data_IF_991527665783
#
_entry.id   IF_991527665783
#
_cell.length_a   1.000
_cell.length_b   1.000
_cell.length_c   1.000
_cell.angle_alpha   90.00
_cell.angle_beta   90.00
_cell.angle_gamma   90.00
#
_symmetry.space_group_name_H-M   'P 1'
#
loop_
_entity.id
_entity.type
_entity.pdbx_description
1 polymer ?
#
# COMPACT_ATOMS: atom_id res chain seq x y z
N UNK A 1 -21.09 21.55 3.50
CA UNK A 1 -20.20 21.35 3.76
C UNK A 1 -19.90 21.19 4.28
N UNK A 2 -20.30 21.48 3.71
CA UNK A 2 -19.47 21.50 3.98
C UNK A 2 -19.37 21.15 4.84
N UNK A 3 -19.26 21.02 4.94
CA UNK A 3 -19.03 21.24 5.75
C UNK A 3 -18.87 20.50 5.87
N UNK A 4 -19.37 20.27 5.89
CA UNK A 4 -19.74 19.55 5.97
C UNK A 4 -18.62 19.03 5.94
N UNK A 5 -17.77 19.05 5.35
CA UNK A 5 -17.08 18.44 4.86
C UNK A 5 -16.70 18.04 6.00
N UNK A 6 -16.72 17.97 6.41
CA UNK A 6 -16.37 16.98 7.32
C UNK A 6 -16.57 16.85 8.13
N UNK A 7 -17.20 16.56 8.06
CA UNK A 7 -17.57 15.88 8.65
C UNK A 7 -17.58 15.15 8.27
N UNK A 8 -18.11 14.09 8.18
CA UNK A 8 -18.22 13.55 7.49
C UNK A 8 -17.35 12.51 7.76
N UNK A 9 -17.68 12.99 7.51
CA UNK A 9 -16.92 12.89 7.79
C UNK A 9 -16.60 12.28 7.47
N UNK A 10 -16.94 12.24 7.56
CA UNK A 10 -16.25 12.06 7.98
C UNK A 10 -16.60 11.58 8.56
N UNK A 11 -16.23 11.61 8.14
CA UNK A 11 -16.12 11.01 8.40
C UNK A 11 -16.34 9.75 8.66
N UNK A 12 -16.14 9.91 8.86
CA UNK A 12 -16.43 8.62 9.11
C UNK A 12 -15.91 7.57 8.60
N UNK A 13 -15.72 8.29 7.40
CA UNK A 13 -14.86 7.28 6.51
C UNK A 13 -13.93 6.56 6.74
N UNK A 14 -13.61 5.29 6.73
CA UNK A 14 -12.48 5.22 6.61
C UNK A 14 -11.56 4.83 8.00
N UNK A 15 -12.25 6.02 8.86
CA UNK A 15 -12.00 6.52 9.86
C UNK A 15 -12.76 6.34 11.71
N UNK A 16 -13.03 5.57 11.50
CA UNK A 16 -14.11 4.58 12.83
C UNK A 16 -13.47 5.22 14.09
N UNK A 17 -12.56 4.46 13.98
CA UNK A 17 -11.57 4.16 15.30
C UNK A 17 -10.82 6.36 15.50
N UNK A 18 -11.11 6.74 14.99
CA UNK A 18 -10.23 8.08 14.84
C UNK A 18 -9.26 8.09 14.11
N UNK A 19 -8.19 7.35 13.93
CA UNK A 19 -7.14 7.47 13.09
C UNK A 19 -7.30 7.42 11.70
N UNK A 20 -6.12 8.26 11.32
CA UNK A 20 -5.80 8.71 9.67
C UNK A 20 -5.91 7.20 9.01
N UNK A 21 -6.38 7.19 7.93
CA UNK A 21 -6.03 6.18 7.00
C UNK A 21 -5.00 6.74 5.96
N UNK A 22 -4.36 5.67 5.46
CA UNK A 22 -3.46 6.38 4.54
C UNK A 22 -3.53 5.55 3.48
N UNK A 23 -2.90 5.95 2.42
CA UNK A 23 -2.67 4.48 0.87
C UNK A 23 -1.18 4.93 1.26
N UNK A 24 -0.50 3.32 0.92
CA UNK A 24 0.61 2.86 0.99
C UNK A 24 1.16 2.39 -0.28
N UNK A 25 1.46 3.31 -1.15
CA UNK A 25 2.58 2.79 -3.04
C UNK A 25 3.76 1.84 -2.76
N UNK A 26 3.62 0.23 -2.73
CA UNK A 26 4.91 -0.39 -2.81
C UNK A 26 5.24 -0.45 -3.54
N UNK A 27 6.77 -0.56 -4.27
CA UNK A 27 7.47 -0.94 -5.54
C UNK A 27 8.55 -1.93 -4.92
N UNK A 28 8.93 -2.77 -5.41
CA UNK A 28 9.69 -3.92 -5.18
C UNK A 28 10.49 -4.55 -6.31
N UNK A 29 11.76 -5.22 -5.98
CA UNK A 29 12.11 -5.41 -7.33
C UNK A 29 12.66 -6.64 -7.22
N UNK A 30 12.46 -7.43 -8.56
CA UNK A 30 12.98 -8.87 -8.97
C UNK A 30 14.51 -9.09 -8.82
N UNK A 31 15.23 -10.25 -8.17
CA UNK A 31 15.96 -10.60 -8.81
C UNK A 31 16.48 -10.83 -10.18
N UNK A 32 17.21 -10.90 -11.05
CA UNK A 32 17.09 -10.59 -12.57
C UNK A 32 16.65 -11.85 -12.94
N UNK A 33 15.98 -12.27 -14.33
CA UNK A 33 15.27 -12.96 -14.83
C UNK A 33 14.12 -13.88 -13.70
N UNK A 34 13.97 -13.45 -12.86
CA UNK A 34 12.91 -14.28 -11.32
C UNK A 34 11.48 -13.14 -11.42
N UNK A 35 11.40 -12.27 -12.70
CA UNK A 35 10.15 -11.53 -12.49
C UNK A 35 8.65 -12.23 -12.09
N UNK A 36 8.56 -13.32 -13.18
CA UNK A 36 7.61 -14.14 -12.89
C UNK A 36 7.35 -14.76 -11.15
N UNK A 37 8.23 -14.93 -10.99
CA UNK A 37 8.19 -15.85 -9.55
C UNK A 37 8.07 -14.90 -8.51
N UNK A 38 8.80 -13.43 -8.45
CA UNK A 38 8.04 -12.50 -7.31
C UNK A 38 6.56 -12.00 -7.76
N UNK A 39 6.14 -11.90 -9.08
CA UNK A 39 4.71 -11.92 -9.21
C UNK A 39 3.97 -12.99 -8.32
N UNK A 40 4.20 -14.12 -8.69
CA UNK A 40 3.57 -15.55 -7.77
C UNK A 40 3.68 -15.54 -6.43
N UNK A 41 5.27 -15.00 -5.83
CA UNK A 41 4.79 -15.12 -4.59
C UNK A 41 4.42 -13.94 -3.97
N UNK A 42 4.27 -12.21 -4.54
CA UNK A 42 3.25 -11.40 -4.38
C UNK A 42 1.84 -12.09 -3.74
N UNK A 43 1.79 -12.27 -4.95
CA UNK A 43 -0.20 -12.60 -5.33
C UNK A 43 -0.47 -13.17 -4.26
N UNK A 44 0.62 -14.66 -4.24
CA UNK A 44 -0.01 -16.40 -3.58
C UNK A 44 0.34 -16.00 -1.94
N UNK A 45 1.75 -14.76 -1.64
CA UNK A 45 1.72 -14.31 -0.06
C UNK A 45 1.79 -13.81 0.41
N UNK A 46 2.90 -12.62 0.02
CA UNK A 46 3.11 -11.25 0.66
C UNK A 46 2.11 -10.30 0.98
N UNK A 47 0.57 -10.30 -0.33
CA UNK A 47 0.16 -9.29 0.53
C UNK A 47 -0.72 -9.66 1.38
N UNK A 48 -1.00 -10.64 1.47
CA UNK A 48 -1.77 -11.67 2.61
C UNK A 48 -1.07 -11.50 3.78
N UNK A 49 0.50 -12.03 3.64
CA UNK A 49 1.08 -11.96 5.11
C UNK A 49 0.95 -10.36 5.79
N UNK A 50 1.61 -9.75 4.86
CA UNK A 50 1.33 -8.06 5.42
C UNK A 50 -0.24 -7.61 6.03
N UNK A 51 -1.46 -8.33 5.62
CA UNK A 51 -2.73 -7.81 6.17
C UNK A 51 -2.74 -8.91 7.25
N UNK A 52 -2.15 -9.88 7.28
CA UNK A 52 -2.42 -10.53 8.42
C UNK A 52 -1.73 -10.26 9.92
N UNK A 53 -0.36 -9.96 9.29
CA UNK A 53 0.64 -9.38 10.37
C UNK A 53 1.09 -7.99 11.37
N UNK A 54 0.40 -7.01 10.12
CA UNK A 54 0.82 -5.13 10.23
C UNK A 54 -0.52 -4.91 10.82
N UNK A 55 -0.56 -4.57 11.63
CA UNK A 55 -1.86 -3.98 12.71
C UNK A 55 -2.08 -2.74 12.08
N UNK A 56 -3.32 -2.59 11.60
CA UNK A 56 -4.18 -1.21 10.94
C UNK A 56 -4.10 -1.72 9.42
N UNK A 57 -3.42 -2.08 8.78
CA UNK A 57 -3.12 -2.52 7.49
C UNK A 57 -4.40 -3.33 7.38
N UNK A 58 -5.51 -2.58 6.12
CA UNK A 58 -6.86 -2.91 5.87
C UNK A 58 -6.69 -3.64 4.64
N UNK A 59 -6.00 -3.34 4.19
CA UNK A 59 -6.77 -3.65 2.93
C UNK A 59 -5.45 -3.82 1.26
N UNK A 60 -4.94 -4.71 0.93
CA UNK A 60 -4.05 -4.58 0.01
C UNK A 60 -4.56 -5.42 -1.72
N UNK A 61 -3.77 -4.93 -2.62
CA UNK A 61 -4.01 -4.72 -3.74
C UNK A 61 -3.02 -4.61 -5.19
N UNK A 62 -2.56 -5.89 -5.88
CA UNK A 62 -1.45 -5.95 -6.89
C UNK A 62 -2.07 -5.04 -8.09
N UNK A 63 -1.04 -4.47 -8.81
CA UNK A 63 -1.22 -3.64 -9.98
C UNK A 63 0.18 -4.13 -11.04
N UNK A 64 -0.45 -4.44 -12.53
CA UNK A 64 0.75 -4.22 -13.51
C UNK A 64 0.85 -3.90 -13.76
N UNK A 65 2.23 -2.94 -14.40
CA UNK A 65 2.34 -1.54 -15.06
C UNK A 65 1.63 -2.38 -16.69
N UNK A 66 0.93 -1.53 -17.13
CA UNK A 66 0.45 -1.89 -18.71
C UNK A 66 1.02 -0.79 -19.31
N UNK A 67 0.96 0.44 -19.55
CA UNK A 67 1.60 1.24 -20.09
C UNK A 67 2.21 2.79 -19.52
N UNK A 68 2.89 3.39 -19.93
CA UNK A 68 3.10 4.45 -19.30
C UNK A 68 3.49 5.63 -20.59
N UNK A 69 3.39 6.91 -20.00
CA UNK A 69 3.81 7.80 -20.79
C UNK A 69 4.70 8.56 -19.32
N UNK A 70 5.25 9.65 -19.83
CA UNK A 70 6.44 10.55 -19.31
C UNK A 70 7.67 9.94 -18.39
N UNK A 71 7.64 9.98 -17.15
CA UNK A 71 9.40 9.88 -16.30
C UNK A 71 8.83 8.05 -16.58
N UNK A 72 9.70 7.11 -16.21
CA UNK A 72 9.70 5.63 -15.99
C UNK A 72 9.34 5.35 -14.56
N UNK A 73 8.45 4.37 -14.27
CA UNK A 73 8.44 3.43 -13.32
C UNK A 73 9.54 2.90 -12.78
N UNK A 74 10.21 2.92 -11.57
CA UNK A 74 11.11 2.23 -11.07
C UNK A 74 10.99 0.87 -11.53
N UNK A 75 10.17 -0.16 -11.30
CA UNK A 75 9.90 -1.07 -11.28
C UNK A 75 8.51 -1.68 -11.76
N UNK A 76 8.25 -2.72 -12.78
CA UNK A 76 6.88 -2.58 -12.66
C UNK A 76 5.88 -3.36 -11.45
N UNK A 77 6.81 -3.80 -10.67
CA UNK A 77 5.98 -5.06 -9.44
C UNK A 77 5.40 -3.58 -8.11
N UNK A 78 4.35 -3.44 -8.13
CA UNK A 78 3.14 -2.29 -7.55
C UNK A 78 2.47 -3.09 -6.91
N UNK A 79 2.07 -2.50 -5.79
CA UNK A 79 0.78 -2.54 -4.35
C UNK A 79 0.26 -1.59 -4.08
N UNK A 80 -0.59 -1.52 -4.03
CA UNK A 80 -1.37 -0.69 -3.24
C UNK A 80 -2.09 -0.76 -1.88
N UNK A 81 -1.63 -0.08 -0.84
CA UNK A 81 -2.31 -0.61 0.65
C UNK A 81 -2.68 0.48 0.90
N UNK A 82 -4.34 -0.25 1.74
CA UNK A 82 -4.78 0.88 3.34
C UNK A 82 -4.29 0.30 4.34
N UNK A 83 -4.01 1.55 4.91
CA UNK A 83 -3.59 1.60 6.26
C UNK A 83 -3.62 2.72 7.29
N UNK A 84 -4.34 2.26 8.43
CA UNK A 84 -4.65 3.32 9.27
C UNK A 84 -3.57 3.35 10.69
N UNK A 85 -2.76 4.48 10.87
CA UNK A 85 -2.32 4.92 12.20
C UNK A 85 -2.36 5.97 12.64
N UNK A 86 -1.57 6.34 13.62
CA UNK A 86 -1.24 7.87 13.79
C UNK A 86 -0.61 8.60 13.29
N UNK A 87 0.37 8.58 12.35
CA UNK A 87 1.04 9.34 11.60
C UNK A 87 1.57 8.17 10.00
N UNK A 88 2.29 8.57 9.19
CA UNK A 88 2.98 7.77 8.11
C UNK A 88 4.10 7.38 8.84
N UNK A 89 4.73 7.69 9.38
CA UNK A 89 5.92 6.97 9.95
C UNK A 89 5.21 5.81 11.20
N UNK A 90 4.14 5.88 12.02
CA UNK A 90 3.73 4.64 12.77
C UNK A 90 3.51 3.55 11.33
N UNK A 91 2.99 4.11 10.24
CA UNK A 91 2.28 2.72 9.72
C UNK A 91 3.37 2.39 8.91
N UNK A 92 4.95 2.98 8.71
CA UNK A 92 5.78 2.06 8.33
C UNK A 92 6.56 1.56 9.13
N UNK A 93 6.29 1.84 10.89
CA UNK A 93 7.24 1.10 11.89
C UNK A 93 6.16 0.24 12.03
N UNK A 94 5.00 0.03 11.87
CA UNK A 94 4.27 -1.00 12.31
C UNK A 94 4.63 -2.41 11.31
N UNK A 95 4.61 -1.84 9.74
CA UNK A 95 5.28 -2.98 8.99
C UNK A 95 6.39 -3.86 8.95
N UNK A 96 7.53 -2.84 9.28
CA UNK A 96 8.98 -2.83 9.75
C UNK A 96 9.04 -3.91 11.43
N UNK A 97 7.92 -3.65 12.01
CA UNK A 97 8.23 -3.93 13.45
C UNK A 97 7.96 -6.20 13.02
N UNK A 98 6.62 -5.63 12.40
CA UNK A 98 6.32 -7.46 12.31
C UNK A 98 6.95 -7.98 10.94
N UNK A 99 7.92 -7.65 10.46
CA UNK A 99 8.49 -8.19 9.47
C UNK A 99 8.98 -9.31 9.53
N UNK A 100 9.61 -9.89 10.92
CA UNK A 100 9.78 -10.97 11.27
C UNK A 100 8.66 -11.97 11.30
N UNK A 101 7.28 -11.49 11.31
CA UNK A 101 6.23 -12.64 11.00
C UNK A 101 5.97 -13.33 9.84
N UNK A 102 6.72 -12.85 8.77
CA UNK A 102 6.70 -12.59 7.20
C UNK A 102 7.70 -13.59 6.66
N UNK A 103 7.25 -14.31 5.50
CA UNK A 103 8.06 -14.91 4.55
C UNK A 103 8.96 -13.77 3.48
N UNK A 104 10.13 -13.89 3.28
CA UNK A 104 10.31 -12.77 2.46
C UNK A 104 11.03 -14.01 1.37
N UNK A 105 10.52 -13.74 -0.02
CA UNK A 105 11.21 -14.55 -0.85
C UNK A 105 12.76 -14.34 -1.37
N UNK A 106 13.08 -15.22 -1.76
CA UNK A 106 14.56 -15.20 -2.81
C UNK A 106 14.55 -14.48 -4.07
N UNK A 107 13.22 -14.65 -4.52
CA UNK A 107 13.21 -14.24 -5.94
C UNK A 107 13.05 -12.99 -5.75
N UNK A 108 13.00 -12.03 -4.41
CA UNK A 108 12.86 -10.41 -4.89
C UNK A 108 14.32 -9.96 -4.02
N UNK A 109 14.74 -9.04 -5.04
CA UNK A 109 16.03 -8.10 -4.34
C UNK A 109 15.87 -7.57 -3.24
N UNK A 110 16.47 -7.91 -2.30
CA UNK A 110 15.53 -7.84 -0.99
C UNK A 110 16.49 -6.30 -0.54
N UNK A 111 17.61 -5.73 -1.48
CA UNK A 111 18.14 -4.35 -1.39
C UNK A 111 17.67 -3.52 -1.38
N UNK A 112 16.85 -3.51 -2.83
CA UNK A 112 15.86 -2.41 -3.13
C UNK A 112 14.39 -2.54 -2.84
N UNK A 113 14.00 -1.67 -2.61
CA UNK A 113 12.31 -1.30 -2.46
C UNK A 113 11.82 -0.26 -1.76
N UNK A 114 11.02 0.56 -2.53
CA UNK A 114 10.29 1.94 -1.84
C UNK A 114 9.28 1.86 -1.67
N UNK A 115 8.51 2.51 -0.76
CA UNK A 115 7.54 3.13 -0.16
C UNK A 115 6.97 4.15 0.09
N UNK A 116 5.91 4.76 -0.87
CA UNK A 116 5.32 6.31 -0.69
C UNK A 116 3.87 5.86 0.49
N UNK A 117 3.76 6.94 1.30
CA UNK A 117 2.55 7.07 2.09
C UNK A 117 2.03 8.36 1.38
N UNK A 118 0.21 8.12 1.46
CA UNK A 118 -0.45 9.56 1.21
C UNK A 118 -1.49 9.35 2.13
N UNK A 119 -1.73 10.86 2.29
CA UNK A 119 -2.87 11.11 3.00
C UNK A 119 -3.65 11.57 1.81
N UNK A 120 -5.27 11.80 2.20
CA UNK A 120 -6.24 12.10 1.10
C UNK A 120 -5.91 13.75 1.15
N UNK A 121 -5.80 14.24 -0.07
CA UNK A 121 -5.89 15.35 -0.66
C UNK A 121 -7.18 16.58 -0.77
N UNK A 122 -7.74 15.60 -0.79
CA UNK A 122 -9.15 15.85 -1.39
C UNK A 122 -10.42 15.08 -1.47
N UNK A 123 -11.43 15.58 -1.51
CA UNK A 123 -12.69 14.51 -1.65
C UNK A 123 -12.20 13.61 -3.10
N UNK A 124 -13.07 12.62 -2.77
CA UNK A 124 -13.13 11.62 -4.09
C UNK A 124 -14.16 12.08 -4.73
N UNK A 125 -13.66 12.44 -6.07
CA UNK A 125 -14.93 12.33 -6.92
C UNK A 125 -15.44 11.53 -8.13
N UNK A 126 -16.95 11.49 -8.46
CA UNK A 126 -17.59 10.19 -8.99
C UNK A 126 -18.22 10.88 -10.11
N UNK A 127 -18.11 10.59 -11.31
CA UNK A 127 -18.98 11.03 -12.46
C UNK A 127 -20.74 10.34 -12.06
N UNK A 128 -21.25 11.81 -11.90
CA UNK A 128 -22.75 11.92 -12.08
C UNK A 128 -23.39 11.06 -13.16
N UNK A 129 -23.72 9.71 -13.30
CA UNK A 129 -24.83 10.12 -14.03
C UNK A 129 -25.87 9.27 -13.96
#
# INVERSE_FOLDING_TARGET
>A
GFAACSVWNDAAVGNERGRPNYTVMSVTWAEEGREAEVDQWCEDTDVDDVLATAAGWTSGQRFNLVHQAGVEMPSPHLALYEAEGESPQAVLQTLNETRKGRVISETMDASEFAMWVFDEAGQRHTLDV
#
